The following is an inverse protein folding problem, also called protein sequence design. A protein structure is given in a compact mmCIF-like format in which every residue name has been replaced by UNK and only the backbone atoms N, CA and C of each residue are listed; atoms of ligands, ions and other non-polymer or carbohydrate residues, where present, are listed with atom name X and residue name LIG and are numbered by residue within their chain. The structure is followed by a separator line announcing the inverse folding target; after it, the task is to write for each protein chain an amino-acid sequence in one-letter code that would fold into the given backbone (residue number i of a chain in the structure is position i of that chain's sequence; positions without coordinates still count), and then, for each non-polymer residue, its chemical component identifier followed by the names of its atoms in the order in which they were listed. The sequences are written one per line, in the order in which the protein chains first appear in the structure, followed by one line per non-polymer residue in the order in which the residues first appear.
data_IF_787786895531
#
_entry.id   IF_787786895531
#
_cell.length_a   1.000
_cell.length_b   1.000
_cell.length_c   1.000
_cell.angle_alpha   90.00
_cell.angle_beta   90.00
_cell.angle_gamma   90.00
#
_symmetry.space_group_name_H-M   'P 1'
#
loop_
_entity.id
_entity.type
_entity.pdbx_description
1 polymer ?
#
# COMPACT_ATOMS: atom_id res chain seq x y z
N UNK A 1 7.39 -13.94 5.83
CA UNK A 1 7.90 -14.29 7.58
C UNK A 1 6.48 -14.68 7.74
N UNK A 2 6.65 -16.04 8.25
CA UNK A 2 5.24 -16.20 8.98
C UNK A 2 5.47 -15.84 10.81
N UNK A 3 4.59 -15.62 11.11
CA UNK A 3 4.05 -16.22 12.80
C UNK A 3 4.41 -17.75 12.69
N UNK A 4 5.11 -17.76 14.00
CA UNK A 4 5.38 -19.06 14.73
C UNK A 4 3.80 -19.61 15.20
N UNK A 5 3.75 -20.88 15.38
CA UNK A 5 2.33 -21.14 16.28
C UNK A 5 2.35 -20.61 17.55
N UNK A 6 3.76 -20.52 18.21
CA UNK A 6 3.38 -19.84 19.78
C UNK A 6 3.54 -18.54 19.65
N UNK A 7 3.77 -17.86 18.56
CA UNK A 7 3.52 -16.30 18.47
C UNK A 7 1.60 -16.09 18.44
N UNK A 8 1.45 -17.15 17.40
CA UNK A 8 -0.13 -16.82 17.09
C UNK A 8 -0.80 -17.54 18.44
N UNK A 9 -0.65 -18.16 19.40
CA UNK A 9 -1.11 -18.57 20.47
C UNK A 9 -0.76 -17.63 21.51
N UNK A 10 0.54 -17.26 21.46
CA UNK A 10 0.38 -15.53 22.35
C UNK A 10 -0.77 -14.54 21.93
N UNK A 11 -0.75 -14.42 20.78
CA UNK A 11 -1.72 -13.11 20.53
C UNK A 11 -3.11 -13.61 21.11
N UNK A 12 -3.59 -14.48 20.32
CA UNK A 12 -4.82 -15.23 20.38
C UNK A 12 -5.66 -14.94 22.04
N UNK A 13 -4.30 -15.80 22.79
CA UNK A 13 -5.16 -15.89 24.25
C UNK A 13 -4.63 -14.19 24.85
N UNK A 14 -3.54 -13.19 24.36
CA UNK A 14 -4.08 -11.85 24.96
C UNK A 14 -5.10 -11.11 24.59
N UNK A 15 -5.27 -11.48 23.07
CA UNK A 15 -6.65 -11.01 22.58
C UNK A 15 -7.43 -11.04 23.12
N UNK A 16 -8.20 -12.81 23.31
CA UNK A 16 -9.17 -13.15 24.06
C UNK A 16 -9.52 -12.57 25.81
N UNK A 17 -8.24 -12.69 26.30
CA UNK A 17 -8.12 -11.75 27.68
C UNK A 17 -9.00 -10.37 27.55
N UNK A 18 -8.28 -9.34 26.94
CA UNK A 18 -9.09 -8.25 26.46
C UNK A 18 -10.54 -8.49 26.25
N UNK A 19 -11.32 -9.39 25.05
CA UNK A 19 -12.57 -9.40 25.08
C UNK A 19 -13.23 -9.71 26.32
N UNK A 20 -12.68 -10.96 27.16
CA UNK A 20 -13.45 -10.68 28.20
C UNK A 20 -13.10 -10.04 29.06
N UNK A 21 -12.17 -9.25 29.42
CA UNK A 21 -12.63 -8.12 30.05
C UNK A 21 -13.83 -7.25 29.87
N UNK A 22 -13.66 -6.77 28.40
CA UNK A 22 -14.66 -5.91 28.14
C UNK A 22 -15.77 -6.14 28.04
N UNK A 23 -16.24 -7.93 28.01
CA UNK A 23 -17.75 -8.08 28.51
C UNK A 23 -17.84 -8.48 29.93
N UNK A 24 -17.37 -8.32 30.37
CA UNK A 24 -17.23 -8.51 31.92
C UNK A 24 -17.36 -7.02 32.20
N UNK A 25 -16.96 -5.51 31.82
CA UNK A 25 -17.04 -4.60 31.87
C UNK A 25 -18.34 -4.47 31.42
N UNK A 26 -18.94 -4.72 30.56
CA UNK A 26 -20.24 -4.49 30.00
C UNK A 26 -21.38 -5.07 30.42
N UNK A 27 -20.90 -6.30 31.28
CA UNK A 27 -21.81 -7.21 32.14
C UNK A 27 -21.68 -6.59 33.93
N UNK A 28 -21.08 -5.97 34.26
CA UNK A 28 -20.73 -5.38 35.67
C UNK A 28 -22.29 -4.51 35.75
N UNK A 29 -23.11 -4.37 34.70
CA UNK A 29 -24.63 -3.76 34.89
C UNK A 29 -25.72 -4.76 35.02
N UNK A 30 -25.23 -5.96 34.87
CA UNK A 30 -25.85 -7.49 34.81
C UNK A 30 -25.28 -8.92 34.98
N UNK A 31 -25.17 -9.07 35.45
CA UNK A 31 -24.27 -10.82 36.40
C UNK A 31 -23.26 -10.77 35.55
N UNK A 32 -22.17 -11.05 36.29
CA UNK A 32 -20.97 -11.48 35.82
C UNK A 32 -21.43 -13.61 35.43
N UNK A 33 -20.87 -13.66 34.08
CA UNK A 33 -20.94 -15.45 33.71
C UNK A 33 -19.75 -15.94 34.00
N UNK A 34 -19.60 -17.24 35.02
CA UNK A 34 -18.61 -17.58 34.91
C UNK A 34 -17.49 -18.35 34.08
N UNK A 35 -18.14 -18.37 33.17
CA UNK A 35 -17.34 -18.96 31.30
C UNK A 35 -16.19 -18.07 30.80
N UNK A 36 -14.76 -18.64 30.84
CA UNK A 36 -13.48 -18.37 30.38
C UNK A 36 -13.83 -17.83 29.27
N UNK A 37 -14.79 -18.41 28.41
CA UNK A 37 -14.67 -19.09 26.66
C UNK A 37 -15.41 -17.78 26.23
N UNK A 38 -15.54 -17.63 25.44
CA UNK A 38 -16.31 -16.61 23.86
C UNK A 38 -16.67 -17.14 22.92
N UNK A 39 -17.42 -17.63 22.75
CA UNK A 39 -17.71 -18.04 21.29
C UNK A 39 -16.93 -16.86 20.40
N UNK A 40 -16.53 -17.78 19.36
CA UNK A 40 -16.03 -16.73 18.09
C UNK A 40 -16.69 -15.61 17.40
N UNK A 41 -18.09 -16.08 17.16
CA UNK A 41 -19.62 -15.44 16.86
C UNK A 41 -19.52 -14.26 17.61
N UNK A 42 -19.27 -14.15 18.76
CA UNK A 42 -19.32 -12.76 19.68
C UNK A 42 -17.96 -12.02 19.78
N UNK A 43 -16.71 -12.69 19.28
CA UNK A 43 -15.97 -11.68 19.27
C UNK A 43 -15.63 -10.30 18.67
N UNK A 44 -16.66 -10.30 17.28
CA UNK A 44 -16.65 -8.63 16.25
C UNK A 44 -17.33 -7.82 17.39
N UNK A 45 -19.08 -8.24 18.27
CA UNK A 45 -19.64 -7.29 19.21
C UNK A 45 -18.34 -7.06 20.49
N UNK A 46 -17.40 -7.54 20.72
CA UNK A 46 -16.82 -7.40 22.03
C UNK A 46 -15.40 -6.45 21.53
N UNK A 47 -15.04 -6.73 19.85
CA UNK A 47 -14.20 -6.01 19.78
C UNK A 47 -14.59 -4.30 19.12
N UNK A 48 -16.07 -4.19 18.74
CA UNK A 48 -16.21 -3.44 18.34
C UNK A 48 -16.31 -2.27 20.01
N UNK A 49 -17.01 -2.70 20.87
CA UNK A 49 -16.63 -2.62 22.39
C UNK A 49 -15.39 -1.69 22.65
N UNK A 50 -14.17 -2.39 22.64
CA UNK A 50 -12.99 -2.10 22.66
C UNK A 50 -12.46 -0.96 22.01
N UNK A 51 -12.52 -1.11 20.56
CA UNK A 51 -12.71 0.02 19.83
C UNK A 51 -13.78 1.06 19.78
N UNK A 52 -14.47 1.23 19.86
CA UNK A 52 -15.40 2.15 20.28
C UNK A 52 -15.04 3.20 21.56
N UNK A 53 -14.68 2.04 22.63
CA UNK A 53 -14.02 2.68 23.87
C UNK A 53 -12.62 2.18 24.34
N UNK A 54 -11.61 2.99 23.53
CA UNK A 54 -10.13 2.42 24.08
C UNK A 54 -9.52 2.63 25.37
N UNK A 55 -10.90 3.32 26.21
CA UNK A 55 -10.36 3.53 27.68
C UNK A 55 -10.21 1.85 28.01
N UNK A 56 -10.83 0.92 27.78
CA UNK A 56 -10.61 -0.33 28.32
C UNK A 56 -9.40 -0.83 28.57
N UNK A 57 -8.87 -0.48 27.19
CA UNK A 57 -7.17 -1.38 27.06
C UNK A 57 -6.58 -0.91 28.49
N UNK A 58 -6.21 0.13 28.52
CA UNK A 58 -6.09 1.08 29.79
C UNK A 58 -6.52 0.40 31.27
N UNK A 59 -7.44 0.38 31.14
CA UNK A 59 -8.40 -0.38 32.49
C UNK A 59 -8.02 -1.64 32.34
N UNK A 60 -7.62 -2.55 31.49
CA UNK A 60 -7.24 -3.98 31.50
C UNK A 60 -5.85 -4.15 31.65
N UNK A 61 -4.94 -3.18 31.19
CA UNK A 61 -3.64 -3.16 31.77
C UNK A 61 -3.70 -2.80 33.45
N UNK A 62 -3.87 -1.94 33.52
CA UNK A 62 -4.37 -0.90 35.02
C UNK A 62 -4.36 -2.50 35.92
N UNK A 63 -5.92 -3.28 35.35
CA UNK A 63 -6.42 -3.98 36.65
C UNK A 63 -6.02 -5.17 36.68
N UNK A 64 -4.58 -4.99 35.78
CA UNK A 64 -4.03 -7.12 34.73
C UNK A 64 -5.18 -8.29 35.69
N UNK A 65 -6.22 -8.45 34.91
CA UNK A 65 -6.83 -9.45 36.06
C UNK A 65 -5.95 -11.03 35.42
N UNK A 66 -5.52 -11.35 34.85
CA UNK A 66 -4.63 -12.19 34.38
C UNK A 66 -3.35 -12.75 34.83
N UNK A 67 -2.88 -11.47 35.42
CA UNK A 67 -1.19 -11.26 35.74
C UNK A 67 -0.57 -11.50 35.09
N UNK A 68 -1.14 -11.18 33.43
CA UNK A 68 0.14 -10.81 33.19
C UNK A 68 1.62 -10.21 32.90
N UNK A 69 2.64 -10.56 32.36
CA UNK A 69 4.14 -10.38 32.47
C UNK A 69 3.98 -8.79 31.75
N UNK A 70 5.17 -8.17 32.06
CA UNK A 70 5.41 -6.83 31.77
C UNK A 70 5.58 -6.50 29.75
N UNK A 71 6.06 -7.65 29.19
CA UNK A 71 6.29 -8.04 28.07
C UNK A 71 5.02 -8.78 27.87
N UNK A 72 3.80 -9.38 27.84
CA UNK A 72 2.80 -9.02 27.32
C UNK A 72 1.73 -7.75 27.71
N UNK A 73 1.53 -7.16 28.95
CA UNK A 73 1.44 -6.08 28.96
C UNK A 73 1.93 -5.01 27.68
N UNK A 74 3.03 -4.97 27.47
CA UNK A 74 3.36 -4.23 26.17
C UNK A 74 3.15 -3.90 25.55
N UNK A 75 2.87 -5.40 24.52
CA UNK A 75 1.99 -5.80 23.68
C UNK A 75 0.80 -5.20 23.50
N UNK A 76 -0.07 -5.47 24.69
CA UNK A 76 -1.55 -5.26 24.39
C UNK A 76 -1.46 -2.94 24.75
N UNK A 77 -0.40 -3.06 25.53
CA UNK A 77 -0.58 -1.36 25.24
C UNK A 77 -0.30 -0.97 23.98
N UNK A 78 0.17 -1.37 23.00
CA UNK A 78 0.50 -0.91 21.55
C UNK A 78 -1.22 -1.11 20.91
N UNK A 79 -1.68 -2.24 21.09
CA UNK A 79 -3.29 -2.07 20.44
C UNK A 79 -3.72 -0.81 20.54
N UNK A 80 -3.85 -0.09 21.56
CA UNK A 80 -4.33 1.66 21.64
C UNK A 80 -3.86 2.05 19.74
N UNK A 81 -2.77 1.66 19.33
CA UNK A 81 -2.19 2.61 17.85
C UNK A 81 -2.83 1.75 16.46
N UNK A 82 -3.57 0.20 17.11
CA UNK A 82 -4.18 -0.20 16.09
C UNK A 82 -4.98 0.88 15.18
N UNK A 83 -5.72 0.10 14.26
CA UNK A 83 -6.63 0.56 13.03
C UNK A 83 -7.82 -0.38 13.10
N UNK A 84 -9.13 0.17 13.57
CA UNK A 84 -10.17 -0.96 12.95
C UNK A 84 -11.23 0.68 11.56
N UNK A 85 -11.13 -0.35 10.65
CA UNK A 85 -11.20 -0.15 9.05
C UNK A 85 -12.36 -0.23 8.51
N UNK A 86 -12.40 -0.04 7.40
CA UNK A 86 -12.89 -0.72 6.04
C UNK A 86 -11.60 -0.94 4.80
N UNK A 87 -11.40 -1.93 4.89
CA UNK A 87 -9.93 -1.92 3.81
C UNK A 87 -10.30 -2.82 2.65
N UNK A 88 -9.51 -2.37 1.45
CA UNK A 88 -9.37 -3.07 0.43
C UNK A 88 -8.68 -3.81 0.54
N UNK A 89 -8.93 -5.22 0.37
CA UNK A 89 -7.39 -6.38 -0.23
C UNK A 89 -7.29 -6.60 -1.34
N UNK A 90 -6.22 -6.30 -1.81
CA UNK A 90 -5.43 -5.23 -2.71
C UNK A 90 -5.03 -7.16 -3.70
N UNK A 91 -4.14 -7.31 -2.60
CA UNK A 91 -3.26 -8.33 -3.69
C UNK A 91 -3.09 -9.29 -2.24
N UNK A 92 -2.61 -10.71 -2.84
CA UNK A 92 -2.10 -11.71 -1.81
C UNK A 92 -0.68 -12.09 -2.14
N UNK A 93 0.38 -11.64 -1.28
CA UNK A 93 1.87 -11.94 -1.37
C UNK A 93 2.38 -13.50 -0.59
N UNK A 94 3.41 -14.17 -0.53
CA UNK A 94 3.94 -14.81 -0.07
C UNK A 94 3.90 -14.77 1.47
N UNK A 95 4.04 -13.39 1.35
CA UNK A 95 4.39 -13.07 2.88
C UNK A 95 3.55 -12.39 3.91
N UNK A 96 2.82 -11.80 2.73
CA UNK A 96 1.58 -10.33 3.29
C UNK A 96 0.46 -10.40 2.39
N UNK A 97 -0.76 -10.34 3.16
CA UNK A 97 -2.04 -9.84 2.44
C UNK A 97 -2.10 -8.06 2.15
N UNK A 98 -2.10 -7.52 1.30
CA UNK A 98 -2.00 -6.29 1.33
C UNK A 98 -3.37 -5.44 1.80
N UNK A 99 -3.54 -5.33 2.38
CA UNK A 99 -4.67 -3.98 2.81
C UNK A 99 -4.80 -2.78 2.66
N UNK A 100 -5.51 -2.08 1.54
CA UNK A 100 -5.62 -0.41 1.29
C UNK A 100 -6.59 -0.03 2.13
N UNK A 101 -6.07 1.17 2.78
CA UNK A 101 -7.23 2.18 3.05
C UNK A 101 -7.14 2.86 2.93
N UNK A 102 -8.71 3.25 2.66
CA UNK A 102 -9.03 4.26 1.80
C UNK A 102 -9.46 5.78 2.56
N UNK A 103 -9.56 5.98 3.69
CA UNK A 103 -9.64 7.07 4.96
C UNK A 103 -8.24 7.37 5.15
N UNK A 104 -7.38 6.18 5.29
CA UNK A 104 -5.84 6.65 5.67
C UNK A 104 -5.42 7.37 4.30
N UNK A 105 -5.85 6.59 3.06
CA UNK A 105 -4.79 6.69 2.10
C UNK A 105 -3.54 5.53 2.13
N UNK A 106 -3.33 4.82 2.65
CA UNK A 106 -2.27 4.00 3.15
C UNK A 106 -2.76 2.59 2.85
N UNK A 107 -1.57 1.45 2.77
CA UNK A 107 -1.74 0.54 2.41
C UNK A 107 -0.58 -0.85 3.51
N UNK A 108 -1.08 -1.67 4.32
CA UNK A 108 -0.79 -2.50 5.30
C UNK A 108 -0.39 -3.46 4.11
N UNK A 109 1.00 -4.27 4.59
CA UNK A 109 1.14 -5.61 4.53
C UNK A 109 0.65 -6.18 5.61
N UNK A 110 -0.50 -7.25 5.74
CA UNK A 110 -0.82 -7.83 7.08
C UNK A 110 -0.69 -9.33 7.20
N UNK A 111 -0.09 -9.82 8.21
CA UNK A 111 0.20 -11.50 8.52
C UNK A 111 -1.39 -11.87 8.87
N UNK A 112 -1.28 -12.90 8.63
CA UNK A 112 -2.37 -14.02 9.03
C UNK A 112 -1.93 -14.70 10.24
N UNK A 113 -2.65 -14.80 10.80
CA UNK A 113 -2.73 -15.33 12.62
C UNK A 113 -2.54 -16.91 12.39
N UNK A 114 -3.65 -17.93 11.72
CA UNK A 114 -4.22 -19.01 11.63
C UNK A 114 -4.10 -19.48 9.93
N UNK A 115 -4.78 -19.51 9.65
CA UNK A 115 -5.23 -20.15 7.69
C UNK A 115 -4.70 -18.38 6.67
N UNK A 116 -3.81 -18.58 5.85
CA UNK A 116 -4.01 -17.48 5.14
C UNK A 116 -5.14 -17.30 4.71
N UNK A 117 -5.37 -15.76 4.69
CA UNK A 117 -6.75 -14.70 4.33
C UNK A 117 -6.88 -15.18 2.98
N UNK A 118 -6.22 -16.07 2.37
CA UNK A 118 -6.89 -15.77 0.69
C UNK A 118 -7.56 -17.23 0.25
N UNK A 119 -7.77 -18.22 1.82
CA UNK A 119 -8.31 -19.23 1.90
C UNK A 119 -9.73 -18.94 2.11
N UNK A 120 -10.27 -17.62 2.57
CA UNK A 120 -11.32 -17.55 2.66
C UNK A 120 -11.63 -15.91 1.97
N UNK A 121 -10.91 -15.56 1.20
CA UNK A 121 -11.37 -14.93 0.32
C UNK A 121 -10.12 -14.77 -1.05
N UNK A 122 -11.15 -15.44 -1.86
CA UNK A 122 -10.37 -15.94 -3.81
C UNK A 122 -10.62 -14.79 -4.57
N UNK A 123 -10.97 -13.77 -4.50
CA UNK A 123 -10.92 -12.47 -5.14
C UNK A 123 -10.70 -11.28 -4.87
N UNK A 124 -9.97 -10.55 -5.92
CA UNK A 124 -9.48 -8.97 -5.41
C UNK A 124 -9.96 -8.00 -6.46
N UNK A 125 -10.17 -6.70 -6.34
CA UNK A 125 -10.99 -6.46 -4.83
C UNK A 125 -11.63 -6.57 -3.97
N UNK A 126 -10.79 -6.77 -2.98
CA UNK A 126 -12.05 -7.49 -1.70
C UNK A 126 -12.43 -6.58 -1.10
N UNK A 127 -13.76 -5.77 -0.06
CA UNK A 127 -13.78 -5.37 0.88
C UNK A 127 -14.12 -5.76 2.29
N UNK A 128 -12.94 -5.44 2.93
CA UNK A 128 -13.74 -6.43 4.24
C UNK A 128 -13.77 -5.07 5.50
N UNK A 129 -13.92 -5.60 6.84
CA UNK A 129 -13.76 -4.51 7.97
C UNK A 129 -12.94 -5.56 8.93
N UNK A 130 -12.15 -4.84 9.70
CA UNK A 130 -10.99 -5.99 10.50
C UNK A 130 -10.05 -4.48 11.76
N UNK A 131 -9.81 -4.90 11.99
CA UNK A 131 -8.75 -4.53 13.00
C UNK A 131 -7.21 -4.75 13.12
N UNK A 132 -6.76 -3.76 12.43
CA UNK A 132 -5.17 -3.95 12.75
C UNK A 132 -4.65 -3.90 13.90
N UNK A 133 -3.58 -4.65 14.17
CA UNK A 133 -3.00 -4.31 15.01
C UNK A 133 -1.52 -4.71 14.78
N UNK A 134 -0.70 -3.70 16.05
CA UNK A 134 0.81 -4.09 15.99
C UNK A 134 1.16 -5.43 16.95
N UNK A 135 1.87 -6.27 16.43
CA UNK A 135 2.63 -7.44 17.21
C UNK A 135 3.86 -7.77 16.91
N UNK A 136 4.72 -7.32 17.70
CA UNK A 136 6.28 -7.47 18.16
C UNK A 136 6.83 -7.00 16.56
N UNK A 137 6.63 -5.54 16.33
CA UNK A 137 7.03 -5.12 14.86
C UNK A 137 6.58 -5.25 13.54
N UNK A 138 5.38 -5.95 13.50
CA UNK A 138 4.45 -6.55 12.47
C UNK A 138 3.07 -6.23 12.74
N UNK A 139 2.60 -5.74 11.01
CA UNK A 139 0.82 -5.89 11.58
C UNK A 139 -0.03 -7.07 11.17
N UNK A 140 -0.53 -7.37 12.14
CA UNK A 140 -1.42 -8.84 12.21
C UNK A 140 -2.84 -7.53 12.26
N UNK A 141 -3.61 -8.89 11.91
CA UNK A 141 -5.46 -8.40 12.15
C UNK A 141 -5.89 -9.53 13.54
N UNK A 142 -6.91 -8.90 13.42
CA UNK A 142 -7.28 -10.08 15.04
C UNK A 142 -7.82 -11.36 14.50
N UNK A 143 -7.62 -11.59 13.32
CA UNK A 143 -8.92 -13.00 13.21
C UNK A 143 -10.62 -12.89 12.97
N UNK A 144 -10.63 -12.01 12.57
CA UNK A 144 -11.87 -11.08 12.33
C UNK A 144 -11.97 -10.69 11.11
N UNK A 145 -12.37 -10.87 9.83
CA UNK A 145 -12.58 -10.59 8.81
C UNK A 145 -14.20 -10.62 8.88
N UNK A 146 -14.63 -8.90 8.29
CA UNK A 146 -16.56 -9.05 8.46
C UNK A 146 -16.32 -8.85 6.94
N UNK A 147 -16.55 -9.31 6.16
CA UNK A 147 -16.98 -9.10 4.70
C UNK A 147 -17.93 -8.76 4.27
N UNK A 148 -18.31 -7.83 3.14
CA UNK A 148 -19.27 -7.55 2.68
C UNK A 148 -19.27 -8.49 1.04
N UNK A 149 -20.31 -9.07 0.57
CA UNK A 149 -20.69 -9.74 -0.61
C UNK A 149 -20.81 -8.34 -2.06
N UNK A 150 -19.86 -7.99 -1.60
CA UNK A 150 -19.73 -6.86 -3.03
C UNK A 150 -19.06 -7.14 -4.25
N UNK A 151 -19.68 -7.27 -5.24
CA UNK A 151 -18.67 -7.64 -6.30
C UNK A 151 -18.25 -6.18 -7.05
N UNK A 152 -17.02 -6.01 -7.30
CA UNK A 152 -17.02 -4.24 -7.85
C UNK A 152 -17.19 -4.44 -9.63
N UNK A 153 -17.29 -3.67 -10.47
CA UNK A 153 -17.29 -3.48 -11.58
C UNK A 153 -15.49 -3.76 -12.45
N UNK A 154 -15.83 -3.85 -13.52
CA UNK A 154 -14.12 -3.59 -14.43
C UNK A 154 -13.85 -2.18 -13.71
N UNK A 155 -14.61 -1.23 -13.97
CA UNK A 155 -14.21 0.03 -13.60
C UNK A 155 -13.51 0.65 -12.81
N UNK A 156 -14.65 -0.02 -11.37
CA UNK A 156 -14.41 0.32 -9.99
C UNK A 156 -13.22 -0.70 -9.66
N UNK A 157 -13.28 -1.82 -9.80
CA UNK A 157 -11.85 -2.68 -9.15
C UNK A 157 -10.73 -1.73 -9.87
N UNK A 158 -10.35 -1.55 -11.31
CA UNK A 158 -9.42 -0.38 -11.51
C UNK A 158 -9.38 0.80 -11.32
N UNK A 159 -10.37 1.51 -10.45
CA UNK A 159 -9.86 2.59 -9.65
C UNK A 159 -9.61 2.33 -8.43
N UNK A 160 -10.04 1.32 -7.49
CA UNK A 160 -9.44 0.99 -6.73
C UNK A 160 -7.95 0.30 -6.65
N UNK A 161 -7.54 -0.41 -7.53
CA UNK A 161 -6.49 -0.49 -7.83
C UNK A 161 -5.58 0.77 -8.13
N UNK A 162 -6.07 1.66 -8.70
CA UNK A 162 -5.12 2.82 -8.81
C UNK A 162 -4.67 3.36 -7.47
N UNK A 163 -5.47 3.55 -7.10
CA UNK A 163 -5.89 4.40 -5.43
C UNK A 163 -4.43 3.48 -4.64
N UNK A 164 -4.66 2.14 -4.44
CA UNK A 164 -3.35 1.50 -4.02
C UNK A 164 -2.27 1.33 -4.32
N UNK A 165 -2.14 1.15 -5.86
CA UNK A 165 -1.16 1.40 -6.28
C UNK A 165 -0.27 2.93 -6.20
N UNK A 166 -0.98 4.09 -6.22
CA UNK A 166 -0.71 5.21 -5.65
C UNK A 166 -0.30 5.46 -4.11
N UNK A 167 -1.11 4.37 -3.17
CA UNK A 167 -0.37 4.61 -1.87
C UNK A 167 0.45 3.62 -1.63
N UNK A 168 1.43 2.38 -1.96
CA UNK A 168 2.49 1.99 -2.51
C UNK A 168 3.53 2.92 -3.11
N UNK A 169 3.21 3.60 -4.34
CA UNK A 169 4.36 4.58 -5.13
C UNK A 169 4.50 5.29 -4.07
N UNK A 170 3.78 6.24 -3.19
CA UNK A 170 3.66 7.21 -2.03
C UNK A 170 4.23 7.13 -0.52
N UNK A 171 3.81 5.92 -0.11
CA UNK A 171 4.35 5.49 1.25
C UNK A 171 4.84 4.34 1.61
N UNK A 172 4.92 3.37 0.28
CA UNK A 172 5.66 2.23 0.53
C UNK A 172 4.64 1.18 0.71
N UNK A 173 4.57 0.14 1.31
CA UNK A 173 3.65 -1.03 1.69
C UNK A 173 4.08 -0.84 3.55
N UNK A 174 3.37 -0.72 4.35
CA UNK A 174 3.30 -0.99 5.32
C UNK A 174 3.15 -1.84 6.79
N UNK A 175 4.45 -2.36 6.62
CA UNK A 175 4.69 -3.65 7.63
C UNK A 175 4.57 -3.15 9.44
N UNK A 176 4.93 -2.48 9.66
CA UNK A 176 5.20 -1.78 11.22
C UNK A 176 4.22 -0.63 11.30
N UNK A 177 3.56 -0.77 12.56
CA UNK A 177 3.10 0.89 13.01
C UNK A 177 4.00 1.34 13.36
N UNK A 178 5.52 1.31 13.68
CA UNK A 178 7.04 1.81 14.51
C UNK A 178 7.31 2.29 12.81
N UNK A 179 6.99 1.93 11.83
CA UNK A 179 7.96 2.53 10.45
C UNK A 179 7.57 3.79 10.31
N UNK A 180 8.65 4.70 10.25
CA UNK A 180 8.95 5.75 9.46
C UNK A 180 8.10 6.32 8.42
N UNK A 181 7.28 6.73 7.87
CA UNK A 181 6.54 6.32 6.55
C UNK A 181 7.34 7.85 6.29
N UNK A 182 8.32 7.67 5.45
CA UNK A 182 8.78 8.85 4.34
C UNK A 182 8.08 9.01 2.92
N UNK A 183 7.25 10.12 2.67
CA UNK A 183 6.85 10.21 1.69
C UNK A 183 8.00 9.97 0.39
N UNK A 184 7.48 9.16 -0.89
CA UNK A 184 8.45 9.23 -2.22
C UNK A 184 8.34 10.61 -2.50
N UNK A 185 9.25 11.00 -2.89
CA UNK A 185 10.12 12.23 -3.51
C UNK A 185 8.86 12.27 -4.93
N UNK A 186 8.63 14.15 -4.91
CA UNK A 186 7.68 14.13 -6.50
C UNK A 186 8.54 13.51 -7.46
N UNK A 187 9.76 13.65 -7.94
CA UNK A 187 10.45 13.01 -8.67
C UNK A 187 10.36 11.67 -9.09
N UNK A 188 10.71 11.04 -7.92
CA UNK A 188 10.78 9.60 -7.79
C UNK A 188 9.22 8.99 -8.26
N UNK A 189 8.06 10.07 -7.74
CA UNK A 189 6.55 9.47 -7.81
C UNK A 189 6.44 10.16 -9.75
N UNK A 190 7.02 10.72 -10.05
CA UNK A 190 6.58 10.93 -11.49
C UNK A 190 7.47 9.95 -12.14
N UNK A 191 8.44 9.47 -12.00
CA UNK A 191 9.50 8.29 -12.52
C UNK A 191 8.46 6.96 -12.25
N UNK A 192 7.66 6.75 -11.32
CA UNK A 192 7.00 5.54 -11.28
C UNK A 192 5.74 5.91 -12.36
N UNK A 193 5.30 7.20 -12.21
CA UNK A 193 4.18 6.69 -12.93
C UNK A 193 4.16 7.11 -13.83
N UNK A 194 5.16 7.51 -14.99
CA UNK A 194 5.54 7.78 -16.41
C UNK A 194 6.75 6.22 -16.92
N UNK A 195 6.53 5.06 -15.81
CA UNK A 195 6.97 3.87 -16.19
C UNK A 195 6.82 3.16 -17.71
N UNK A 196 5.56 3.52 -18.04
CA UNK A 196 4.51 2.66 -19.01
C UNK A 196 3.71 3.72 -19.42
N UNK A 197 3.30 3.41 -20.68
CA UNK A 197 1.68 3.99 -21.28
C UNK A 197 0.99 4.10 -20.59
N UNK A 198 0.47 2.65 -19.97
CA UNK A 198 -0.91 2.89 -19.37
C UNK A 198 -0.81 3.52 -17.62
N UNK A 199 0.37 3.34 -17.33
CA UNK A 199 0.44 3.61 -16.00
C UNK A 199 1.02 5.23 -15.90
N UNK A 200 0.92 5.72 -17.10
CA UNK A 200 0.83 7.63 -17.50
C UNK A 200 -0.47 7.98 -17.85
N UNK A 201 -1.47 7.09 -18.23
CA UNK A 201 -2.72 7.12 -18.11
C UNK A 201 -3.94 7.07 -16.87
N UNK A 202 -3.69 5.96 -16.43
CA UNK A 202 -3.53 5.68 -15.18
C UNK A 202 -3.79 6.86 -14.23
N UNK A 203 -2.66 7.79 -13.89
CA UNK A 203 -2.09 8.54 -12.99
C UNK A 203 -2.01 10.30 -13.78
N UNK A 204 -3.03 10.49 -14.76
CA UNK A 204 -2.53 11.54 -15.25
C UNK A 204 -2.97 12.54 -14.20
N UNK A 205 -3.68 12.76 -13.61
CA UNK A 205 -4.16 14.14 -12.54
C UNK A 205 -2.87 14.08 -11.63
N UNK A 206 -2.27 12.80 -11.37
CA UNK A 206 -1.27 13.24 -10.06
C UNK A 206 -0.12 13.27 -10.79
N UNK A 207 0.55 13.40 -12.11
CA UNK A 207 1.57 14.04 -12.86
C UNK A 207 0.99 15.35 -13.09
N UNK A 208 -0.13 15.60 -13.44
CA UNK A 208 0.16 16.95 -13.66
C UNK A 208 -0.03 17.85 -12.52
N UNK A 209 -0.76 17.49 -11.13
CA UNK A 209 -0.26 18.43 -10.24
C UNK A 209 0.89 18.16 -9.23
N UNK A 210 1.62 17.33 -9.82
CA UNK A 210 3.42 17.39 -9.62
C UNK A 210 4.02 18.55 -10.74
N UNK A 211 3.60 18.47 -11.56
CA UNK A 211 4.19 19.60 -12.83
C UNK A 211 3.65 21.04 -12.41
N UNK A 212 2.34 20.99 -12.21
CA UNK A 212 2.11 22.26 -11.55
C UNK A 212 2.65 22.95 -10.51
N UNK A 213 2.44 21.90 -9.25
CA UNK A 213 3.38 22.51 -7.92
C UNK A 213 4.99 22.55 -7.93
N UNK A 214 5.46 21.65 -8.75
CA UNK A 214 7.39 21.68 -9.28
C UNK A 214 7.53 21.94 -11.08
N UNK A 215 7.15 22.84 -11.55
CA UNK A 215 7.25 22.79 -12.75
C UNK A 215 8.86 22.95 -13.26
N UNK A 216 9.79 22.60 -11.92
CA UNK A 216 11.36 22.37 -13.03
C UNK A 216 11.11 20.56 -12.78
N UNK A 217 10.50 20.08 -12.45
CA UNK A 217 9.83 18.80 -12.96
C UNK A 217 9.72 18.18 -13.94
N UNK A 218 9.12 19.26 -15.33
CA UNK A 218 8.51 18.77 -16.16
C UNK A 218 9.63 18.15 -17.08
N UNK A 219 10.95 18.44 -17.39
CA UNK A 219 11.60 17.43 -17.76
C UNK A 219 11.70 15.71 -17.85
N UNK A 220 11.50 15.77 -17.25
CA UNK A 220 11.12 14.05 -16.48
C UNK A 220 10.21 13.76 -17.15
N UNK A 221 8.83 14.27 -17.26
CA UNK A 221 7.28 14.28 -17.71
C UNK A 221 7.95 13.68 -19.56
N UNK A 222 8.60 15.11 -20.06
CA UNK A 222 8.78 14.81 -21.58
C UNK A 222 9.93 13.84 -21.74
N UNK A 223 10.71 13.55 -21.18
CA UNK A 223 11.66 12.57 -21.38
C UNK A 223 11.28 11.41 -20.88
N UNK A 224 10.65 10.86 -20.10
CA UNK A 224 10.19 9.51 -20.12
C UNK A 224 9.12 9.30 -20.85
N UNK A 225 8.08 10.47 -21.21
CA UNK A 225 7.38 9.89 -22.67
C UNK A 225 7.89 9.99 -23.80
N UNK A 226 9.56 10.54 -23.86
CA UNK A 226 10.36 10.33 -25.10
C UNK A 226 10.95 9.08 -25.29
N UNK A 227 10.74 8.13 -23.44
CA UNK A 227 11.19 6.93 -23.79
C UNK A 227 10.29 5.93 -23.98
N UNK A 228 8.94 6.32 -23.39
CA UNK A 228 7.84 5.18 -23.78
C UNK A 228 7.91 5.18 -25.03
N UNK A 229 7.84 6.34 -26.02
CA UNK A 229 7.44 6.22 -27.61
C UNK A 229 8.70 5.69 -28.06
N UNK A 230 10.01 6.30 -27.57
CA UNK A 230 10.79 5.74 -28.31
C UNK A 230 11.20 3.97 -28.86
N UNK A 231 10.59 3.56 -27.63
CA UNK A 231 10.17 1.84 -28.40
C UNK A 231 9.51 1.17 -29.91
N UNK A 232 8.62 2.02 -30.05
CA UNK A 232 7.95 2.02 -31.15
C UNK A 232 8.85 2.31 -32.46
N UNK A 233 9.39 3.78 -32.32
CA UNK A 233 10.51 4.42 -33.11
C UNK A 233 11.68 3.19 -33.74
N UNK A 234 12.48 2.64 -32.15
CA UNK A 234 13.12 2.49 -32.37
C UNK A 234 13.15 0.78 -33.49
N UNK A 235 11.84 -0.15 -32.78
CA UNK A 235 11.37 -1.26 -33.61
C UNK A 235 11.16 -0.73 -35.57
N UNK A 236 10.53 0.62 -35.69
CA UNK A 236 10.49 0.87 -37.17
C UNK A 236 11.57 1.17 -37.44
N UNK A 237 12.68 1.69 -37.13
CA UNK A 237 13.95 2.07 -38.07
C UNK A 237 14.66 0.98 -37.62
N UNK A 238 14.87 0.13 -37.08
CA UNK A 238 15.50 -1.11 -37.20
C UNK A 238 14.65 -1.98 -38.62
N UNK A 239 13.37 -2.13 -38.63
CA UNK A 239 12.83 -3.26 -39.79
C UNK A 239 12.89 -2.66 -40.87
N UNK A 240 13.93 -1.13 -41.11
CA UNK A 240 14.21 -0.36 -42.44
C UNK A 240 15.70 -0.66 -42.57
N UNK A 241 16.38 -1.23 -41.05
CA UNK A 241 17.29 -1.28 -40.94
C UNK A 241 18.74 0.22 -41.29
N UNK A 242 17.73 0.95 -40.75
CA UNK A 242 18.34 2.13 -40.18
C UNK A 242 19.05 1.90 -38.91
N UNK A 243 20.52 2.35 -39.11
CA UNK A 243 21.82 2.97 -37.75
C UNK A 243 22.13 4.31 -37.18
N UNK A 244 22.31 3.93 -36.19
CA UNK A 244 22.77 5.23 -35.58
C UNK A 244 22.45 5.40 -34.33
N UNK A 245 22.08 7.03 -33.90
CA UNK A 245 21.45 7.48 -32.47
C UNK A 245 20.79 8.37 -32.74
N UNK A 246 19.97 8.66 -32.24
CA UNK A 246 18.15 9.53 -32.28
C UNK A 246 18.06 10.11 -31.09
N UNK A 247 17.70 11.13 -31.45
CA UNK A 247 17.21 12.24 -30.24
C UNK A 247 15.62 12.04 -30.59
N UNK A 248 14.86 12.48 -29.38
CA UNK A 248 13.43 11.96 -29.45
C UNK A 248 12.92 13.18 -28.25
N UNK A 249 11.89 14.36 -28.71
CA UNK A 249 11.04 14.72 -27.77
C UNK A 249 10.06 14.43 -28.05
N UNK A 250 9.26 14.24 -26.71
CA UNK A 250 7.65 13.82 -26.86
C UNK A 250 7.06 11.94 -27.72
N UNK A 251 7.31 12.15 -28.63
CA UNK A 251 6.95 11.62 -29.92
C UNK A 251 7.91 11.45 -31.30
N UNK A 252 8.34 12.40 -31.30
CA UNK A 252 9.09 13.24 -32.34
C UNK A 252 10.82 12.88 -32.18
N UNK A 253 11.43 12.43 -33.28
CA UNK A 253 12.41 12.43 -33.65
C UNK A 253 13.13 14.05 -34.12
N UNK A 254 14.11 15.00 -33.18
CA UNK A 254 14.12 15.91 -33.27
C UNK A 254 15.84 15.74 -33.85
N UNK A 255 16.63 15.22 -33.96
CA UNK A 255 17.70 14.88 -34.25
C UNK A 255 18.48 13.40 -34.78
N UNK A 256 18.84 13.34 -35.58
CA UNK A 256 20.22 11.74 -36.13
C UNK A 256 21.45 12.16 -36.31
N UNK A 257 21.82 11.20 -35.38
CA UNK A 257 23.54 10.76 -36.16
C UNK A 257 23.93 9.70 -35.98
N UNK A 258 25.30 9.23 -37.00
CA UNK A 258 25.79 7.98 -36.93
C UNK A 258 26.55 7.69 -35.22
N UNK A 259 26.50 8.64 -34.46
CA UNK A 259 26.97 8.42 -33.43
C UNK A 259 26.82 9.40 -32.29
N UNK A 260 27.05 9.25 -31.32
CA UNK A 260 26.94 9.86 -30.02
C UNK A 260 26.99 11.32 -29.75
N UNK A 261 28.41 11.52 -30.28
CA UNK A 261 29.18 12.98 -30.24
C UNK A 261 28.27 13.68 -31.39
N UNK A 262 28.17 13.53 -32.40
CA UNK A 262 27.65 14.45 -33.84
C UNK A 262 25.98 14.69 -33.22
N UNK A 263 25.44 13.54 -32.41
CA UNK A 263 24.19 13.92 -32.20
C UNK A 263 23.97 14.69 -31.23
N UNK A 264 24.75 15.25 -30.21
CA UNK A 264 24.72 15.99 -29.43
C UNK A 264 24.84 17.19 -29.90
N UNK A 265 25.71 17.47 -30.79
CA UNK A 265 26.32 18.45 -31.31
C UNK A 265 24.49 19.03 -32.48
N UNK A 266 23.99 18.09 -33.04
CA UNK A 266 22.94 18.12 -33.84
C UNK A 266 21.98 18.91 -32.88
N UNK A 267 21.21 18.09 -31.50
CA UNK A 267 20.84 18.39 -30.25
C UNK A 267 20.78 19.91 -30.45
N UNK A 268 22.15 20.51 -29.92
CA UNK A 268 22.54 22.19 -29.97
C UNK A 268 21.67 23.04 -31.27
N UNK A 269 22.61 22.61 -31.84
CA UNK A 269 21.54 23.46 -33.30
C UNK A 269 20.07 23.38 -33.59
N UNK A 270 19.18 22.50 -32.94
CA UNK A 270 17.85 22.68 -33.50
C UNK A 270 16.78 22.44 -32.20
N UNK A 271 17.18 22.33 -31.02
CA UNK A 271 16.41 22.25 -29.63
C UNK A 271 16.99 23.47 -28.97
N UNK A 272 16.32 24.43 -28.64
CA UNK A 272 16.60 25.66 -27.39
C UNK A 272 17.12 24.75 -26.25
N UNK A 273 17.84 26.08 -25.71
CA UNK A 273 18.73 25.52 -24.41
C UNK A 273 17.92 24.71 -22.86
N UNK A 274 16.84 25.50 -22.82
CA UNK A 274 15.97 25.21 -21.81
C UNK A 274 14.94 23.93 -22.30
N UNK A 275 15.36 23.54 -23.38
CA UNK A 275 14.65 21.95 -23.71
C UNK A 275 15.16 20.77 -23.69
N UNK A 276 16.63 21.09 -23.67
CA UNK A 276 17.64 20.01 -23.92
C UNK A 276 17.40 19.11 -22.77
N UNK A 277 17.59 19.02 -21.82
CA UNK A 277 16.69 18.08 -20.82
C UNK A 277 15.88 17.45 -20.81
N UNK A 278 15.07 17.61 -21.92
CA UNK A 278 13.54 16.95 -22.19
C UNK A 278 13.71 15.67 -23.19
N UNK A 279 14.97 15.70 -24.00
CA UNK A 279 15.67 14.90 -25.18
C UNK A 279 15.77 13.29 -24.35
N UNK A 280 14.68 12.81 -24.96
CA UNK A 280 15.62 11.09 -24.21
C UNK A 280 15.87 10.58 -25.34
N UNK A 281 17.22 10.03 -25.55
CA UNK A 281 18.55 9.76 -26.68
C UNK A 281 18.74 7.95 -26.34
N UNK A 282 18.24 7.28 -27.65
CA UNK A 282 18.56 6.31 -27.66
C UNK A 282 19.32 5.74 -28.91
N UNK A 283 20.07 4.61 -29.43
CA UNK A 283 20.67 3.99 -30.48
C UNK A 283 20.22 2.70 -30.90
N UNK A 284 20.41 2.24 -32.27
CA UNK A 284 20.20 1.54 -32.87
C UNK A 284 21.52 0.75 -33.28
#
# INVERSE_FOLDING_TARGET
MDLSQKEIDEFLNLYQGLLLYARNKKRASNKVSSDNLIPKKDWSKLRDIVVDNRSIIDEYIKDNPYNLKDRELSIVRQWKNGICSNFFITKFEKEYTHMYDNESGKSYGVLSLNDPIYKFINYTPSYVRTFLLPFKGRVVYDGLLNTNNVFFSGSTSKSIMSMYKKSIAKYGLITSFDQKINETSDEDLLKFYLKTKDSAEMFYDEIEDIIVKNPSLEYIFHKEIGRIHSRKIKSKLKSNGVKGSFAVLTETIVASASNKADLKKRIEEVVPNEKRDWIYVFNI
#
